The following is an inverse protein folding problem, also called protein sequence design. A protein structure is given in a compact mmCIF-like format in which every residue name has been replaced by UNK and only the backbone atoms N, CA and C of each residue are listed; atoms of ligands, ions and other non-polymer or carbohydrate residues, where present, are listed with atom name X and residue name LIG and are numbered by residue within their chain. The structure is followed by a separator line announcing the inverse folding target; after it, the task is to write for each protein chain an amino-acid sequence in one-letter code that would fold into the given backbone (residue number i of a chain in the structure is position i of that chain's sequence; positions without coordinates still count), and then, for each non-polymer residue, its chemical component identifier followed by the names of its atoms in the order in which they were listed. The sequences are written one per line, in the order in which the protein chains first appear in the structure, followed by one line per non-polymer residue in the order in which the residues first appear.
data_IF_302675995655
#
_entry.id   IF_302675995655
#
_cell.length_a   1.000
_cell.length_b   1.000
_cell.length_c   1.000
_cell.angle_alpha   90.00
_cell.angle_beta   90.00
_cell.angle_gamma   90.00
#
_symmetry.space_group_name_H-M   'P 1'
#
loop_
_entity.id
_entity.type
_entity.pdbx_description
1 polymer ?
#
# COMPACT_ATOMS: atom_id res chain seq x y z
N UNK A 1 8.51 -14.94 -5.84
CA UNK A 1 8.51 -16.24 -4.79
C UNK A 1 7.18 -16.36 -5.15
N UNK A 2 6.61 -17.32 -4.88
CA UNK A 2 5.06 -17.94 -4.86
C UNK A 2 4.88 -17.91 -3.16
N UNK A 3 3.02 -17.98 -3.09
CA UNK A 3 2.45 -18.06 -1.97
C UNK A 3 2.72 -19.63 -1.15
N UNK A 4 3.15 -20.48 -1.78
CA UNK A 4 2.58 -21.96 -1.57
C UNK A 4 3.09 -22.29 -0.27
N UNK A 5 4.64 -21.62 0.23
CA UNK A 5 5.45 -21.77 1.00
C UNK A 5 4.89 -21.20 2.71
N UNK A 6 4.01 -20.09 2.10
CA UNK A 6 3.14 -18.97 3.12
C UNK A 6 2.34 -19.05 3.33
N UNK A 7 1.75 -19.65 2.70
CA UNK A 7 0.13 -19.69 3.03
C UNK A 7 -0.24 -21.02 4.05
N UNK A 8 -1.60 -20.97 4.39
CA UNK A 8 -1.96 -21.72 5.85
C UNK A 8 -3.30 -22.18 5.66
N UNK A 9 -3.55 -23.85 5.62
CA UNK A 9 -4.66 -24.35 5.90
C UNK A 9 -5.37 -23.96 7.44
N UNK A 10 -4.47 -23.46 8.44
CA UNK A 10 -4.84 -23.32 9.49
C UNK A 10 -5.80 -21.63 9.63
N UNK A 11 -6.67 -21.18 10.00
CA UNK A 11 -7.75 -20.01 10.30
C UNK A 11 -8.98 -20.57 10.51
N UNK A 12 -9.14 -19.05 11.48
CA UNK A 12 -10.53 -19.29 11.95
C UNK A 12 -11.36 -19.21 10.94
N UNK A 13 -12.86 -19.72 11.33
CA UNK A 13 -14.00 -19.57 10.11
C UNK A 13 -15.31 -19.84 11.14
N UNK A 14 -16.56 -18.83 10.25
CA UNK A 14 -17.48 -18.83 11.06
C UNK A 14 -18.43 -18.87 9.92
N UNK A 15 -20.09 -19.89 10.18
CA UNK A 15 -20.80 -19.68 9.69
C UNK A 15 -21.72 -18.30 9.13
N UNK A 16 -21.99 -17.53 8.24
CA UNK A 16 -22.77 -16.65 7.71
C UNK A 16 -23.84 -16.38 8.98
N UNK A 17 -25.15 -17.47 9.41
CA UNK A 17 -25.98 -17.56 9.94
C UNK A 17 -25.77 -17.05 11.37
N UNK A 18 -24.05 -17.39 12.22
CA UNK A 18 -23.82 -17.14 13.31
C UNK A 18 -24.62 -15.37 14.04
N UNK A 19 -24.10 -15.04 15.09
CA UNK A 19 -24.60 -13.77 15.36
C UNK A 19 -23.55 -13.47 15.39
N UNK A 20 -23.35 -11.82 15.70
CA UNK A 20 -21.66 -11.03 15.55
C UNK A 20 -21.33 -11.01 17.38
N UNK A 21 -21.90 -11.12 18.15
CA UNK A 21 -21.55 -11.95 19.86
C UNK A 21 -20.31 -13.03 19.88
N UNK A 22 -20.70 -13.82 18.71
CA UNK A 22 -20.06 -14.80 18.68
C UNK A 22 -18.59 -14.61 18.11
N UNK A 23 -18.95 -13.23 17.00
CA UNK A 23 -17.39 -13.06 15.98
C UNK A 23 -16.39 -11.95 16.90
N UNK A 24 -17.10 -11.20 17.66
CA UNK A 24 -16.39 -10.41 18.85
C UNK A 24 -15.86 -11.31 20.16
N UNK A 25 -16.51 -12.85 20.33
CA UNK A 25 -15.90 -13.25 21.28
C UNK A 25 -14.22 -14.08 20.74
N UNK A 26 -14.68 -14.57 19.14
CA UNK A 26 -13.28 -15.10 18.56
C UNK A 26 -12.18 -13.84 18.60
N UNK A 27 -12.67 -12.94 18.62
CA UNK A 27 -11.54 -11.84 17.92
C UNK A 27 -11.02 -11.43 19.36
N UNK A 28 -12.17 -11.19 20.55
CA UNK A 28 -11.52 -11.52 22.28
C UNK A 28 -10.07 -12.41 22.58
N UNK A 29 -10.43 -13.26 22.12
CA UNK A 29 -9.90 -14.60 22.73
C UNK A 29 -8.59 -14.91 21.67
N UNK A 30 -8.87 -15.07 20.68
CA UNK A 30 -7.49 -15.60 19.78
C UNK A 30 -7.39 -14.53 18.67
N UNK A 31 -7.62 -13.16 18.47
CA UNK A 31 -6.95 -11.88 18.00
C UNK A 31 -6.78 -12.41 16.32
N UNK A 32 -7.62 -13.18 15.47
CA UNK A 32 -7.07 -13.05 14.29
C UNK A 32 -7.11 -11.81 13.37
N UNK A 33 -6.05 -11.66 12.16
CA UNK A 33 -6.53 -11.03 11.48
C UNK A 33 -7.51 -10.82 11.07
N UNK A 34 -8.10 -11.77 10.53
CA UNK A 34 -9.32 -11.68 9.91
C UNK A 34 -10.47 -13.18 10.07
N UNK A 35 -11.81 -12.90 9.74
CA UNK A 35 -12.32 -14.72 10.29
C UNK A 35 -13.08 -14.71 8.51
N UNK A 36 -12.39 -16.22 8.52
CA UNK A 36 -13.22 -16.79 7.05
C UNK A 36 -15.01 -16.81 7.31
N UNK A 37 -15.55 -16.11 6.40
CA UNK A 37 -16.89 -16.92 6.46
C UNK A 37 -17.01 -17.37 5.03
N UNK A 38 -18.45 -18.40 6.17
CA UNK A 38 -18.71 -19.60 5.18
C UNK A 38 -20.18 -19.07 5.03
N UNK A 39 -21.08 -19.99 3.58
CA UNK A 39 -22.56 -19.63 3.79
C UNK A 39 -22.78 -21.15 2.85
N UNK A 40 -23.74 -21.96 3.66
CA UNK A 40 -23.63 -23.28 2.96
C UNK A 40 -22.63 -24.04 2.78
N UNK A 41 -21.53 -23.73 3.72
CA UNK A 41 -20.33 -24.87 3.01
C UNK A 41 -19.06 -24.43 2.37
N UNK A 42 -19.60 -22.86 1.79
CA UNK A 42 -18.80 -22.14 0.65
C UNK A 42 -18.60 -21.00 1.11
N UNK A 43 -17.17 -20.88 0.43
CA UNK A 43 -16.51 -19.35 0.77
C UNK A 43 -17.50 -18.20 0.81
N UNK A 44 -18.09 -16.93 1.33
CA UNK A 44 -18.64 -16.22 1.67
C UNK A 44 -17.75 -14.87 1.67
N UNK A 45 -16.93 -15.05 2.40
CA UNK A 45 -16.11 -13.98 2.24
C UNK A 45 -15.36 -13.48 3.65
N UNK A 46 -14.95 -12.60 3.85
CA UNK A 46 -14.31 -12.25 5.09
C UNK A 46 -14.94 -10.55 6.30
N UNK A 47 -14.59 -11.20 7.25
CA UNK A 47 -14.70 -10.28 8.34
C UNK A 47 -13.43 -10.04 9.27
N UNK A 48 -13.28 -8.38 9.42
CA UNK A 48 -12.00 -7.77 10.01
C UNK A 48 -12.84 -7.08 11.27
N UNK A 49 -11.87 -6.49 12.49
CA UNK A 49 -12.18 -6.00 13.51
C UNK A 49 -13.02 -5.35 13.28
N UNK A 50 -12.63 -4.39 12.35
CA UNK A 50 -12.78 -2.75 11.77
C UNK A 50 -14.29 -3.19 11.71
N UNK A 51 -15.23 -4.02 11.16
CA UNK A 51 -16.51 -4.15 11.23
C UNK A 51 -17.44 -4.48 12.22
N UNK A 52 -16.84 -4.71 13.49
CA UNK A 52 -17.25 -4.56 14.86
C UNK A 52 -17.68 -3.45 15.40
N UNK A 53 -17.25 -2.27 14.58
CA UNK A 53 -16.75 -0.72 14.94
C UNK A 53 -18.06 0.11 14.63
N UNK A 54 -18.66 -0.50 14.04
CA UNK A 54 -19.95 0.31 13.85
C UNK A 54 -21.37 0.18 14.86
N UNK A 55 -21.61 1.22 15.14
CA UNK A 55 -21.86 1.93 16.12
C UNK A 55 -23.81 1.68 16.60
N UNK A 56 -24.05 0.93 15.41
CA UNK A 56 -25.40 0.75 14.90
C UNK A 56 -25.99 -0.67 15.17
N UNK A 57 -24.64 -1.85 15.19
CA UNK A 57 -25.23 -3.36 14.87
C UNK A 57 -24.78 -3.82 16.49
N UNK A 58 -26.23 -4.20 17.16
CA UNK A 58 -26.62 -5.18 17.82
C UNK A 58 -26.31 -6.31 18.17
N UNK A 59 -25.83 -6.93 18.84
CA UNK A 59 -24.98 -8.15 19.27
C UNK A 59 -25.91 -9.22 18.58
N UNK A 60 -26.85 -9.32 18.40
CA UNK A 60 -27.97 -10.47 18.04
C UNK A 60 -28.19 -10.33 16.28
N UNK A 61 -27.51 -9.01 15.40
CA UNK A 61 -27.36 -8.89 14.41
C UNK A 61 -26.14 -10.41 13.49
N UNK A 62 -27.12 -10.46 12.45
CA UNK A 62 -26.51 -12.17 11.41
C UNK A 62 -25.20 -11.42 11.27
N UNK A 63 -24.13 -12.47 10.89
CA UNK A 63 -23.20 -12.01 10.48
C UNK A 63 -22.66 -11.58 8.88
N UNK A 64 -23.60 -12.12 8.55
CA UNK A 64 -24.12 -11.89 6.95
C UNK A 64 -24.53 -10.47 6.26
N UNK A 65 -24.66 -9.41 6.82
CA UNK A 65 -24.93 -8.40 6.93
C UNK A 65 -23.33 -7.56 6.92
N UNK A 66 -22.44 -7.91 7.48
CA UNK A 66 -21.19 -7.53 7.98
C UNK A 66 -20.11 -8.45 6.67
N UNK A 67 -20.10 -9.15 6.02
CA UNK A 67 -19.42 -9.66 5.32
C UNK A 67 -18.58 -8.73 4.19
N UNK A 68 -17.61 -8.88 3.71
CA UNK A 68 -17.35 -7.87 2.59
C UNK A 68 -15.78 -9.05 2.11
N UNK A 69 -16.20 -8.62 0.49
CA UNK A 69 -15.05 -9.42 -0.28
C UNK A 69 -13.42 -9.20 -0.10
N UNK A 70 -13.02 -10.36 0.29
CA UNK A 70 -11.80 -10.29 0.38
C UNK A 70 -10.78 -10.99 -1.17
N UNK A 71 -9.90 -10.63 -2.29
CA UNK A 71 -9.46 -10.77 -3.32
C UNK A 71 -8.99 -12.63 -3.00
N UNK A 72 -9.80 -13.15 -3.74
CA UNK A 72 -9.00 -14.93 -4.01
C UNK A 72 -8.12 -14.97 -4.59
N UNK A 73 -7.03 -15.68 -3.80
CA UNK A 73 -5.55 -15.68 -4.65
C UNK A 73 -5.69 -17.40 -4.98
N UNK A 74 -4.93 -17.89 -5.83
CA UNK A 74 -4.47 -19.11 -6.07
C UNK A 74 -2.61 -19.41 -4.96
N UNK A 75 -3.03 -20.49 -4.32
CA UNK A 75 -1.56 -20.99 -4.16
C UNK A 75 0.02 -21.00 -4.81
N UNK A 76 -0.18 -20.36 -5.94
CA UNK A 76 0.69 -20.72 -6.65
C UNK A 76 0.80 -19.08 -7.38
N UNK A 77 0.15 -17.84 -6.71
CA UNK A 77 0.54 -16.83 -6.91
C UNK A 77 1.88 -16.25 -6.28
N UNK A 78 2.16 -15.03 -7.19
CA UNK A 78 3.33 -14.49 -6.59
C UNK A 78 3.27 -13.34 -5.20
N UNK A 79 3.79 -13.27 -4.34
CA UNK A 79 3.52 -12.76 -3.28
C UNK A 79 3.71 -11.38 -3.34
N UNK A 80 4.42 -10.84 -4.70
CA UNK A 80 3.80 -9.32 -4.81
C UNK A 80 2.74 -8.79 -5.35
N UNK A 81 2.09 -9.78 -6.28
CA UNK A 81 0.60 -9.39 -6.69
C UNK A 81 -0.28 -10.02 -5.59
N UNK A 82 0.12 -10.87 -4.55
CA UNK A 82 -1.11 -10.65 -3.26
C UNK A 82 -0.40 -9.60 -2.58
N UNK A 83 0.27 -9.38 -2.28
CA UNK A 83 0.34 -8.08 -1.18
C UNK A 83 -0.07 -6.55 -1.74
N UNK A 84 -0.22 -6.60 -3.21
CA UNK A 84 -0.92 -5.31 -4.40
C UNK A 84 -2.62 -5.81 -4.34
N UNK A 85 -3.15 -6.81 -3.92
CA UNK A 85 -4.29 -6.99 -3.90
C UNK A 85 -5.02 -6.94 -2.48
N UNK A 86 -4.12 -7.59 -1.34
CA UNK A 86 -4.26 -7.13 -0.32
C UNK A 86 -4.61 -5.49 0.07
N UNK A 87 -3.29 -4.92 0.23
CA UNK A 87 -3.05 -2.96 -0.29
C UNK A 87 -4.51 -2.77 -1.05
N UNK A 88 -4.79 -3.03 -1.73
CA UNK A 88 -5.93 -2.71 -2.97
C UNK A 88 -7.35 -2.74 -2.22
N UNK A 89 -7.56 -3.76 -1.54
CA UNK A 89 -8.50 -4.31 -0.76
C UNK A 89 -8.70 -3.66 0.40
N UNK A 90 -7.45 -3.16 1.20
CA UNK A 90 -7.47 -2.95 2.79
C UNK A 90 -7.95 -3.98 3.39
N UNK A 91 -7.54 -5.28 2.90
CA UNK A 91 -7.58 -6.97 3.49
C UNK A 91 -6.51 -6.95 4.41
N UNK A 92 -6.87 -7.86 5.50
CA UNK A 92 -5.54 -8.37 5.87
C UNK A 92 -5.27 -9.87 5.96
N UNK A 93 -6.30 -10.80 5.63
CA UNK A 93 -6.01 -11.94 4.67
C UNK A 93 -6.59 -11.96 3.51
N UNK A 94 -5.93 -12.70 2.84
CA UNK A 94 -7.05 -13.42 1.37
C UNK A 94 -7.20 -14.92 1.48
N UNK A 95 -8.20 -15.13 1.17
CA UNK A 95 -8.26 -16.81 1.02
C UNK A 95 -7.63 -17.13 -0.15
N UNK A 96 -7.09 -18.22 0.13
CA UNK A 96 -6.09 -18.94 -0.81
C UNK A 96 -7.15 -20.09 -1.20
N UNK A 97 -6.84 -19.99 -2.78
CA UNK A 97 -7.95 -21.26 -3.68
C UNK A 97 -6.73 -22.42 -4.24
N UNK A 98 -7.62 -23.42 -4.25
CA UNK A 98 -6.73 -24.98 -5.34
C UNK A 98 -8.14 -24.97 -5.86
N UNK A 99 -8.01 -24.57 -7.24
CA UNK A 99 -9.10 -24.17 -8.46
C UNK A 99 -10.43 -24.18 -7.74
N UNK A 100 -11.67 -24.12 -7.35
CA UNK A 100 -12.78 -23.33 -6.37
C UNK A 100 -12.78 -23.84 -5.35
N UNK A 101 -12.14 -24.46 -5.08
CA UNK A 101 -11.82 -25.17 -3.16
C UNK A 101 -11.13 -23.85 -2.52
N UNK A 102 -11.55 -23.32 -0.98
CA UNK A 102 -11.01 -23.10 -0.21
C UNK A 102 -10.00 -23.94 0.58
N UNK A 103 -8.65 -23.57 0.37
CA UNK A 103 -7.46 -24.44 0.66
C UNK A 103 -7.15 -23.68 1.99
N UNK A 104 -7.07 -22.28 2.11
CA UNK A 104 -6.33 -21.65 3.14
C UNK A 104 -6.64 -20.41 3.23
N UNK A 105 -5.78 -19.58 4.04
CA UNK A 105 -5.74 -18.23 4.35
C UNK A 105 -3.87 -17.88 3.63
N UNK A 106 -3.62 -16.91 3.45
CA UNK A 106 -2.23 -15.99 3.39
C UNK A 106 -2.68 -14.46 4.02
N UNK A 107 -1.60 -14.35 4.86
CA UNK A 107 -2.04 -12.80 5.71
C UNK A 107 -1.19 -11.73 5.29
N UNK A 108 -0.91 -10.60 5.71
CA UNK A 108 0.28 -9.93 5.25
C UNK A 108 1.14 -9.67 6.51
N UNK A 109 0.87 -10.29 7.38
CA UNK A 109 2.48 -10.69 8.44
C UNK A 109 3.35 -11.96 7.84
N UNK A 110 2.41 -12.60 7.23
CA UNK A 110 3.24 -14.33 6.87
C UNK A 110 3.46 -13.34 5.60
N UNK A 111 3.10 -12.34 4.38
CA UNK A 111 4.18 -11.99 3.61
C UNK A 111 5.38 -10.82 3.81
N UNK A 112 5.15 -10.43 4.94
CA UNK A 112 6.15 -9.78 5.57
C UNK A 112 7.30 -10.28 6.39
N UNK A 113 7.10 -11.83 6.75
CA UNK A 113 7.78 -12.34 7.29
C UNK A 113 8.74 -13.25 6.13
N UNK A 114 8.36 -13.59 5.04
CA UNK A 114 9.15 -14.43 4.31
C UNK A 114 9.78 -13.20 3.44
N UNK A 115 9.31 -12.36 3.22
CA UNK A 115 10.27 -10.64 2.70
C UNK A 115 11.07 -10.22 3.58
N UNK A 116 11.22 -10.76 4.77
CA UNK A 116 12.09 -9.93 5.72
C UNK A 116 13.51 -9.56 5.59
N UNK A 117 14.35 -10.96 4.87
CA UNK A 117 15.63 -10.55 4.62
C UNK A 117 16.12 -9.60 3.24
N UNK A 118 14.73 -9.16 2.59
CA UNK A 118 14.83 -8.54 1.68
C UNK A 118 15.09 -7.19 1.85
N UNK A 119 14.68 -6.45 3.31
CA UNK A 119 14.01 -5.26 3.57
C UNK A 119 15.50 -4.39 4.39
N UNK A 120 16.41 -5.30 4.11
CA UNK A 120 17.50 -4.58 4.79
C UNK A 120 18.47 -3.71 3.87
N UNK A 121 18.21 -3.31 2.57
CA UNK A 121 18.44 -2.62 1.73
C UNK A 121 17.33 -1.20 2.02
N UNK A 122 16.66 -0.92 2.36
CA UNK A 122 15.85 -0.05 2.90
C UNK A 122 15.85 0.78 4.29
N UNK A 123 15.86 2.11 4.23
CA UNK A 123 15.31 2.58 5.25
C UNK A 123 14.10 3.30 5.77
N UNK A 124 13.80 3.40 6.57
CA UNK A 124 12.65 3.77 7.39
C UNK A 124 12.53 5.02 6.33
N UNK A 125 13.09 5.95 6.42
CA UNK A 125 13.10 7.52 5.81
C UNK A 125 12.90 7.16 4.13
N UNK A 126 13.22 5.95 3.75
CA UNK A 126 12.95 6.29 2.52
C UNK A 126 10.89 5.87 2.09
N UNK A 127 10.24 5.27 3.00
CA UNK A 127 9.12 4.82 2.82
C UNK A 127 7.93 5.32 4.17
N UNK A 128 8.82 5.75 5.14
CA UNK A 128 7.39 6.18 5.75
C UNK A 128 6.59 7.70 5.52
N UNK A 129 5.76 8.06 6.48
CA UNK A 129 4.34 9.15 6.06
C UNK A 129 5.00 10.44 7.25
N UNK A 130 5.79 11.15 6.14
CA UNK A 130 5.68 12.41 7.50
C UNK A 130 5.08 13.80 7.77
N UNK A 131 3.63 13.70 6.49
CA UNK A 131 2.23 13.93 7.30
C UNK A 131 1.71 13.48 8.01
N UNK A 132 1.94 13.93 9.36
CA UNK A 132 1.39 12.99 10.71
C UNK A 132 -0.22 13.63 11.06
N UNK A 133 -0.90 12.99 10.79
CA UNK A 133 -2.37 14.10 11.90
C UNK A 133 -1.99 13.17 13.30
N UNK A 134 -2.04 14.33 13.96
CA UNK A 134 -2.23 13.77 15.27
C UNK A 134 -3.20 14.31 16.39
N UNK A 135 -2.99 13.62 17.51
CA UNK A 135 -4.13 14.57 18.05
C UNK A 135 -4.10 14.87 19.91
N UNK A 136 -4.49 15.42 20.76
CA UNK A 136 -3.96 15.90 22.01
C UNK A 136 -4.42 15.23 23.11
N UNK A 137 -3.65 14.70 24.22
CA UNK A 137 -4.12 13.83 24.88
C UNK A 137 -5.97 13.93 26.00
N UNK A 138 -6.36 15.14 25.54
CA UNK A 138 -7.69 16.07 26.32
C UNK A 138 -8.52 16.06 24.66
N UNK A 139 -8.03 15.05 23.66
CA UNK A 139 -9.08 15.00 22.66
C UNK A 139 -9.83 13.94 23.11
N UNK A 140 -11.10 14.31 23.02
CA UNK A 140 -12.45 12.76 22.55
C UNK A 140 -12.72 11.92 21.73
N UNK A 141 -12.81 10.36 22.20
CA UNK A 141 -12.86 9.87 21.26
C UNK A 141 -13.92 9.98 20.14
N UNK A 142 -14.83 10.61 19.91
CA UNK A 142 -15.73 11.09 19.06
C UNK A 142 -15.02 11.21 18.00
N UNK A 143 -14.29 12.05 18.39
CA UNK A 143 -13.70 13.73 17.38
C UNK A 143 -12.10 12.32 17.19
N UNK A 144 -11.65 11.43 18.19
CA UNK A 144 -10.38 10.58 17.66
C UNK A 144 -11.00 9.58 15.81
N UNK A 145 -12.14 9.13 16.44
CA UNK A 145 -12.99 8.30 15.67
C UNK A 145 -13.21 8.93 14.16
N UNK A 146 -13.67 10.06 14.35
CA UNK A 146 -13.65 11.44 13.01
C UNK A 146 -12.37 11.35 12.16
N UNK A 147 -11.64 11.75 13.23
CA UNK A 147 -10.21 12.54 12.03
C UNK A 147 -9.72 10.77 11.63
N UNK A 148 -9.86 9.74 12.51
CA UNK A 148 -9.48 8.58 11.41
C UNK A 148 -10.51 8.08 10.26
N UNK A 149 -11.64 8.26 10.20
CA UNK A 149 -12.25 8.22 9.30
C UNK A 149 -12.12 9.41 7.95
N UNK A 150 -11.78 10.59 8.88
CA UNK A 150 -11.52 11.87 7.48
C UNK A 150 -10.82 11.76 6.82
N UNK A 151 -9.05 11.43 7.24
CA UNK A 151 -7.69 11.05 6.49
C UNK A 151 -7.77 9.28 6.12
N UNK A 152 -9.00 8.19 6.61
CA UNK A 152 -8.54 7.22 5.95
C UNK A 152 -7.40 6.17 6.75
N UNK A 153 -7.02 6.89 7.64
CA UNK A 153 -5.89 6.38 8.82
C UNK A 153 -6.32 5.26 9.64
N UNK A 154 -5.65 4.15 10.84
CA UNK A 154 -6.15 3.66 11.42
C UNK A 154 -5.71 3.80 12.98
N UNK A 155 -4.76 5.02 13.02
CA UNK A 155 -3.69 5.37 13.79
C UNK A 155 -3.26 6.98 14.04
N UNK A 156 -3.68 7.49 15.13
CA UNK A 156 -3.13 8.65 15.56
C UNK A 156 -2.24 8.91 16.59
N UNK A 157 -0.93 9.13 16.79
CA UNK A 157 -0.04 9.65 17.56
C UNK A 157 -0.70 10.56 18.75
N UNK A 158 -0.52 10.78 19.83
CA UNK A 158 -0.86 11.28 21.07
C UNK A 158 0.10 12.41 21.53
N UNK A 159 -0.20 13.54 21.68
CA UNK A 159 0.34 14.60 21.84
C UNK A 159 -0.10 15.02 23.48
N UNK A 160 1.32 15.32 24.16
CA UNK A 160 0.84 15.55 25.67
C UNK A 160 0.57 17.45 25.44
N UNK A 161 0.87 18.32 26.27
CA UNK A 161 0.17 19.32 26.84
C UNK A 161 1.65 20.44 26.31
N UNK A 162 2.60 19.75 26.41
CA UNK A 162 4.04 19.94 25.57
C UNK A 162 4.63 20.07 24.44
N UNK A 163 3.64 19.31 23.78
CA UNK A 163 3.75 19.29 21.87
C UNK A 163 4.51 17.80 22.04
N UNK A 164 4.66 17.48 22.97
CA UNK A 164 5.55 15.90 23.12
C UNK A 164 4.96 14.24 22.75
N UNK A 165 5.09 13.72 22.21
CA UNK A 165 5.02 12.11 21.80
C UNK A 165 4.50 11.60 22.86
N UNK A 166 3.04 10.97 23.68
CA UNK A 166 2.81 10.60 24.70
C UNK A 166 2.38 9.58 25.10
N UNK A 167 1.20 9.33 23.71
CA UNK A 167 0.67 7.70 23.34
C UNK A 167 0.58 7.76 21.81
N UNK A 168 -0.42 6.74 21.97
CA UNK A 168 -0.89 6.36 20.20
C UNK A 168 -2.01 5.28 20.57
N UNK A 169 -3.46 6.44 19.68
CA UNK A 169 -4.60 5.67 19.70
C UNK A 169 -4.46 5.04 18.49
N UNK A 170 -4.92 3.69 18.28
CA UNK A 170 -5.52 2.92 17.05
C UNK A 170 -7.28 2.49 17.26
N UNK A 171 -7.32 2.64 15.57
CA UNK A 171 -8.93 1.90 15.52
C UNK A 171 -8.96 0.16 16.49
N UNK A 172 -7.98 -0.29 16.58
CA UNK A 172 -7.84 -1.12 17.52
C UNK A 172 -8.51 -1.07 19.02
N UNK A 173 -7.66 -0.31 19.71
CA UNK A 173 -7.32 0.55 20.80
C UNK A 173 -9.06 0.69 21.24
N UNK A 174 -9.68 1.40 20.51
CA UNK A 174 -10.96 1.81 20.19
C UNK A 174 -12.20 0.86 20.38
N UNK A 175 -12.36 -0.30 19.21
CA UNK A 175 -12.74 -1.20 19.11
C UNK A 175 -12.65 -2.27 20.33
N UNK A 176 -11.49 -2.56 21.05
CA UNK A 176 -11.57 -3.38 22.68
C UNK A 176 -12.13 -2.61 23.24
N UNK A 177 -11.89 -1.65 23.59
CA UNK A 177 -12.52 -0.84 24.69
C UNK A 177 -13.52 -0.56 24.48
N UNK A 178 -13.88 -0.70 23.11
CA UNK A 178 -15.86 -0.96 23.10
C UNK A 178 -16.38 -2.34 23.64
N UNK A 179 -15.89 -3.24 23.32
CA UNK A 179 -16.26 -4.82 23.18
C UNK A 179 -16.61 -4.32 24.79
N UNK A 180 -15.24 -4.45 25.56
CA UNK A 180 -14.78 -4.86 26.69
C UNK A 180 -15.99 -4.01 27.84
N UNK A 181 -16.33 -2.71 27.49
CA UNK A 181 -17.38 -1.83 28.33
C UNK A 181 -18.83 -2.43 28.12
N UNK A 182 -19.06 -2.75 27.28
CA UNK A 182 -20.58 -3.47 27.14
C UNK A 182 -20.66 -5.09 27.47
N UNK A 183 -19.76 -5.66 27.86
CA UNK A 183 -19.76 -7.00 28.82
C UNK A 183 -19.74 -6.30 30.66
N UNK A 184 -19.01 -5.82 30.63
CA UNK A 184 -19.25 -4.69 32.01
C UNK A 184 -20.70 -4.96 32.96
N UNK A 185 -21.71 -4.22 32.13
CA UNK A 185 -23.00 -3.48 32.12
C UNK A 185 -24.16 -4.71 31.94
N UNK A 186 -23.88 -5.88 31.73
CA UNK A 186 -24.70 -6.58 31.35
C UNK A 186 -25.41 -6.86 33.11
N UNK A 187 -25.42 -6.12 34.12
CA UNK A 187 -26.05 -5.97 35.35
C UNK A 187 -26.77 -4.61 35.09
N UNK A 188 -27.44 -4.46 34.35
CA UNK A 188 -29.34 -3.90 34.55
C UNK A 188 -29.65 -2.66 33.56
N UNK A 189 -28.58 -1.60 32.77
CA UNK A 189 -29.09 -0.95 32.36
C UNK A 189 -29.14 -0.95 30.85
N UNK A 190 -30.04 -0.33 30.13
CA UNK A 190 -30.76 -0.31 28.97
C UNK A 190 -29.88 1.18 28.04
N UNK A 191 -29.60 0.95 27.01
CA UNK A 191 -30.10 2.07 25.87
C UNK A 191 -29.69 3.43 26.20
N UNK A 192 -28.30 3.75 26.22
CA UNK A 192 -27.76 5.21 26.02
C UNK A 192 -26.13 5.21 26.12
N UNK A 193 -24.89 3.84 26.18
CA UNK A 193 -24.09 4.11 26.25
C UNK A 193 -22.83 4.41 25.28
N UNK A 194 -23.03 3.89 24.00
CA UNK A 194 -22.46 4.27 23.08
C UNK A 194 -21.88 6.26 22.79
N UNK A 195 -22.90 6.71 23.71
CA UNK A 195 -22.76 8.16 23.27
C UNK A 195 -21.96 8.46 24.24
N UNK A 196 -21.70 8.05 25.79
CA UNK A 196 -20.70 7.82 26.53
C UNK A 196 -19.20 7.75 26.37
N UNK A 197 -19.10 6.73 25.39
CA UNK A 197 -18.21 6.28 24.52
C UNK A 197 -17.24 7.42 23.76
N UNK A 198 -17.87 7.83 23.06
CA UNK A 198 -17.61 9.49 22.57
C UNK A 198 -16.87 10.54 23.32
N UNK A 199 -17.26 10.69 24.84
CA UNK A 199 -17.23 11.53 25.32
C UNK A 199 -15.51 11.41 26.13
N UNK A 200 -15.11 10.18 26.45
CA UNK A 200 -14.08 9.57 26.40
C UNK A 200 -12.76 10.27 26.53
N UNK A 201 -11.55 10.41 27.06
CA UNK A 201 -10.22 11.30 26.39
C UNK A 201 -9.41 10.08 26.02
N UNK A 202 -8.61 10.59 24.87
CA UNK A 202 -7.95 9.67 24.21
C UNK A 202 -7.15 8.56 25.01
N UNK A 203 -6.59 10.03 26.21
CA UNK A 203 -5.76 9.84 27.85
C UNK A 203 -6.18 8.18 27.97
N UNK A 204 -7.29 8.35 28.56
CA UNK A 204 -8.05 6.76 29.11
C UNK A 204 -7.58 5.53 28.75
N UNK A 205 -7.72 5.40 26.85
CA UNK A 205 -7.36 4.30 26.00
C UNK A 205 -6.40 4.20 25.22
N UNK A 206 -5.65 4.89 25.05
CA UNK A 206 -4.46 5.40 23.87
C UNK A 206 -3.18 4.19 24.88
N UNK A 207 -2.42 3.76 23.93
CA UNK A 207 -1.18 2.93 24.33
C UNK A 207 -0.05 4.11 25.01
N UNK A 208 0.15 3.21 26.07
CA UNK A 208 2.08 4.11 26.24
C UNK A 208 2.59 3.18 26.85
N UNK A 209 3.90 2.89 27.03
CA UNK A 209 4.85 3.64 25.55
C UNK A 209 4.78 3.32 24.29
N UNK A 210 4.95 4.46 23.75
CA UNK A 210 4.84 4.48 22.04
C UNK A 210 5.74 3.48 21.65
N UNK A 211 5.82 2.61 20.65
CA UNK A 211 6.49 1.97 19.53
C UNK A 211 6.91 2.78 18.70
N UNK A 212 8.45 2.98 19.09
CA UNK A 212 9.04 4.50 17.57
C UNK A 212 10.10 3.88 16.62
N UNK A 213 10.47 3.98 15.93
CA UNK A 213 11.43 3.63 15.05
C UNK A 213 12.17 5.18 14.65
N UNK A 214 13.79 4.96 14.08
CA UNK A 214 14.03 6.06 13.74
C UNK A 214 14.26 5.92 11.80
N UNK A 215 14.21 7.75 11.19
CA UNK A 215 14.48 7.28 10.27
C UNK A 215 15.11 6.68 9.32
N UNK A 216 16.29 6.41 9.89
CA UNK A 216 18.04 5.99 9.61
C UNK A 216 18.02 4.84 10.07
N UNK A 217 17.00 3.79 10.41
CA UNK A 217 16.34 2.05 10.81
C UNK A 217 16.20 1.23 10.15
N UNK A 218 16.66 0.45 9.46
CA UNK A 218 16.57 -0.53 8.35
C UNK A 218 14.61 -0.67 8.88
N UNK A 219 14.18 -0.31 7.50
CA UNK A 219 13.00 -1.47 7.59
C UNK A 219 12.69 -2.91 7.72
N UNK A 220 13.70 -3.69 7.64
CA UNK A 220 13.69 -4.94 8.09
C UNK A 220 13.87 -4.73 9.78
N UNK A 221 14.16 -4.30 10.35
CA UNK A 221 14.17 -3.92 12.02
C UNK A 221 12.61 -3.68 12.18
N UNK A 222 12.31 -2.42 11.70
CA UNK A 222 11.06 -1.80 11.69
C UNK A 222 10.07 -2.93 11.86
N UNK A 223 9.64 -3.62 10.46
CA UNK A 223 9.31 -4.76 10.66
C UNK A 223 9.05 -6.06 11.30
N UNK A 224 10.57 -6.25 11.97
CA UNK A 224 10.67 -7.32 12.93
C UNK A 224 10.28 -6.86 14.50
N UNK A 225 10.22 -5.58 14.67
CA UNK A 225 9.38 -5.21 15.50
C UNK A 225 7.96 -5.29 15.54
N UNK A 226 7.25 -4.82 14.78
CA UNK A 226 5.97 -4.59 14.14
C UNK A 226 5.61 -6.35 14.32
N UNK A 227 6.58 -7.33 13.65
CA UNK A 227 5.39 -8.78 13.54
C UNK A 227 5.94 -9.73 14.97
N UNK A 228 6.80 -9.24 15.72
CA UNK A 228 7.49 -9.54 17.38
C UNK A 228 6.27 -9.20 18.11
N UNK A 229 6.21 -8.05 18.17
CA UNK A 229 5.28 -7.39 19.54
C UNK A 229 3.78 -6.92 18.49
N UNK A 230 3.25 -7.75 17.41
CA UNK A 230 2.27 -7.69 17.00
C UNK A 230 1.73 -6.38 16.33
N UNK A 231 2.43 -5.55 16.14
CA UNK A 231 2.10 -3.95 15.71
C UNK A 231 1.94 -4.19 14.38
N UNK A 232 0.78 -3.34 14.24
CA UNK A 232 0.42 -2.64 12.55
C UNK A 232 1.61 -1.53 11.95
N UNK A 233 2.26 -1.04 13.43
CA UNK A 233 3.22 -0.04 12.73
C UNK A 233 3.81 0.55 14.10
N UNK A 234 4.92 1.59 13.51
CA UNK A 234 5.47 2.74 14.56
C UNK A 234 5.69 4.09 14.38
N UNK A 235 5.63 4.75 15.37
CA UNK A 235 5.89 6.13 15.27
C UNK A 235 7.50 6.69 14.72
N UNK A 236 7.38 7.10 13.87
CA UNK A 236 8.71 7.34 13.70
C UNK A 236 9.34 8.90 14.41
N UNK A 237 10.36 8.93 15.32
CA UNK A 237 11.15 9.88 15.87
C UNK A 237 12.22 9.79 15.53
N UNK A 238 13.00 11.33 15.15
CA UNK A 238 14.26 11.92 15.69
C UNK A 238 15.45 10.40 16.75
N UNK A 239 16.41 10.25 15.89
CA UNK A 239 17.68 9.40 16.93
C UNK A 239 17.74 10.36 18.29
N UNK A 240 17.62 11.46 18.33
CA UNK A 240 17.83 12.21 19.96
C UNK A 240 17.09 12.38 20.62
N UNK A 241 15.78 12.52 19.93
CA UNK A 241 14.35 12.59 20.50
C UNK A 241 13.00 11.78 20.31
N UNK A 242 12.86 11.03 21.16
CA UNK A 242 11.77 10.29 20.86
C UNK A 242 10.57 10.79 21.14
N UNK A 243 10.65 12.30 21.95
CA UNK A 243 9.37 12.92 21.95
C UNK A 243 8.74 13.82 20.79
N UNK A 244 9.56 13.95 19.87
CA UNK A 244 8.90 14.08 18.65
C UNK A 244 8.64 13.78 17.27
N UNK A 245 7.35 13.77 16.90
CA UNK A 245 6.73 12.70 15.94
C UNK A 245 7.28 13.39 14.64
N UNK A 246 8.28 12.79 14.10
CA UNK A 246 8.56 12.75 12.62
C UNK A 246 7.98 12.20 11.73
N UNK A 247 7.44 11.26 11.74
CA UNK A 247 6.20 9.83 11.05
C UNK A 247 6.08 9.08 11.09
N UNK A 248 5.27 8.23 10.56
CA UNK A 248 4.78 7.13 11.12
C UNK A 248 5.03 5.90 9.61
N UNK A 249 5.36 4.96 10.38
CA UNK A 249 5.35 3.39 9.11
C UNK A 249 4.83 2.61 9.73
N UNK A 250 4.00 2.14 8.34
CA UNK A 250 3.14 0.94 9.22
C UNK A 250 3.60 -0.55 7.60
N UNK A 251 2.78 -1.78 8.10
CA UNK A 251 2.73 -2.75 7.83
C UNK A 251 2.35 -2.45 6.38
N UNK A 252 1.30 -1.56 6.16
CA UNK A 252 0.71 -1.07 4.85
C UNK A 252 1.85 -0.51 3.87
N UNK A 253 2.43 0.42 4.31
CA UNK A 253 3.47 1.26 3.59
C UNK A 253 4.70 0.21 2.77
N UNK A 254 5.02 -0.54 3.75
CA UNK A 254 5.93 -1.90 3.67
C UNK A 254 5.66 -2.74 2.41
N UNK A 255 3.75 -2.75 2.69
CA UNK A 255 3.34 -3.42 2.01
C UNK A 255 3.56 -3.22 0.43
N UNK A 256 2.86 -1.28 0.69
CA UNK A 256 3.25 -0.71 -1.07
C UNK A 256 4.67 -1.01 -1.46
N UNK A 257 5.57 -0.60 -0.97
CA UNK A 257 6.58 -1.01 -1.03
C UNK A 257 6.96 -2.18 -1.60
N UNK A 258 6.67 -3.36 -1.26
CA UNK A 258 7.10 -4.23 -1.96
C UNK A 258 6.22 -4.71 -3.26
N UNK A 259 4.91 -3.87 -3.73
CA UNK A 259 4.07 -3.67 -5.30
C UNK A 259 4.87 -2.75 -5.97
N UNK A 260 5.78 -2.21 -5.53
CA UNK A 260 6.44 -1.18 -6.19
C UNK A 260 7.37 -1.74 -7.01
N UNK A 261 6.97 -2.07 -8.26
CA UNK A 261 7.80 -2.95 -9.29
C UNK A 261 7.88 -1.57 -10.08
N UNK A 262 9.42 -1.22 -10.77
CA UNK A 262 9.69 -0.34 -11.90
C UNK A 262 8.49 -0.78 -13.08
N UNK A 263 7.49 -1.44 -12.89
CA UNK A 263 5.84 -1.72 -13.36
C UNK A 263 5.02 -1.06 -12.35
N UNK A 264 5.37 0.40 -12.42
CA UNK A 264 3.72 1.26 -12.61
C UNK A 264 3.22 0.64 -14.08
N UNK A 265 2.33 0.33 -14.10
CA UNK A 265 1.57 0.49 -15.48
C UNK A 265 1.74 1.83 -16.05
N UNK A 266 2.96 2.02 -17.14
CA UNK A 266 3.51 3.11 -17.78
C UNK A 266 2.25 3.19 -18.72
N UNK A 267 1.35 3.34 -19.04
CA UNK A 267 0.32 3.73 -19.71
C UNK A 267 0.66 3.40 -21.51
N UNK A 268 0.83 2.73 -21.59
CA UNK A 268 1.79 2.85 -22.99
C UNK A 268 0.57 2.38 -24.27
N UNK A 269 0.10 3.29 -24.43
CA UNK A 269 -0.94 3.74 -25.74
C UNK A 269 -0.35 3.67 -27.11
N UNK A 270 -0.37 2.18 -28.33
CA UNK A 270 -0.38 1.78 -29.12
C UNK A 270 -1.15 2.35 -30.13
N UNK A 271 -0.67 3.15 -31.12
CA UNK A 271 -1.53 3.16 -32.43
C UNK A 271 -0.92 2.55 -33.57
N UNK A 272 -1.93 1.94 -34.34
CA UNK A 272 -2.03 1.39 -35.49
C UNK A 272 -1.21 -0.01 -34.96
N UNK A 273 -1.63 -1.16 -34.22
CA UNK A 273 -1.01 -1.89 -33.76
C UNK A 273 -0.98 -3.09 -34.83
N UNK A 274 -1.66 -2.92 -35.58
CA UNK A 274 -1.62 -3.93 -37.04
C UNK A 274 -0.51 -4.17 -37.76
N UNK A 275 0.50 -3.08 -37.21
CA UNK A 275 1.71 -3.12 -38.01
C UNK A 275 3.07 -3.87 -37.29
N UNK A 276 2.69 -4.29 -35.84
CA UNK A 276 3.50 -4.85 -35.70
C UNK A 276 3.57 -6.39 -36.09
N UNK A 277 5.10 -6.76 -36.21
CA UNK A 277 5.05 -7.76 -37.15
C UNK A 277 6.05 -8.71 -35.90
N UNK A 278 7.25 -8.02 -35.77
CA UNK A 278 8.34 -8.78 -34.99
C UNK A 278 8.27 -8.36 -33.44
N UNK A 279 7.73 -7.11 -33.32
CA UNK A 279 7.86 -6.96 -31.56
C UNK A 279 6.71 -7.12 -31.29
N UNK A 280 6.18 -7.12 -29.92
CA UNK A 280 4.85 -7.17 -29.35
C UNK A 280 4.52 -6.08 -28.60
N UNK A 281 3.37 -6.12 -27.78
CA UNK A 281 3.08 -5.12 -26.97
C UNK A 281 3.63 -5.08 -25.74
N UNK A 282 4.23 -6.14 -25.53
CA UNK A 282 4.54 -6.55 -23.95
C UNK A 282 5.93 -5.94 -24.17
N UNK A 283 6.96 -6.49 -25.12
CA UNK A 283 8.21 -5.96 -25.50
C UNK A 283 8.41 -4.73 -25.67
N UNK A 284 7.48 -4.02 -26.08
CA UNK A 284 7.56 -2.48 -26.01
C UNK A 284 7.28 -1.85 -24.84
N UNK A 285 6.39 -2.31 -23.96
CA UNK A 285 6.36 -1.89 -22.89
C UNK A 285 7.33 -2.25 -21.96
N UNK A 286 7.94 -3.59 -22.05
CA UNK A 286 9.55 -3.69 -21.17
C UNK A 286 10.64 -3.15 -21.52
N UNK A 287 10.49 -3.04 -22.83
CA UNK A 287 11.55 -1.30 -23.00
C UNK A 287 11.75 -0.01 -22.80
N UNK A 288 9.95 0.54 -23.06
CA UNK A 288 10.11 1.68 -22.87
C UNK A 288 10.03 1.92 -21.00
N UNK A 289 9.47 0.87 -20.54
CA UNK A 289 9.73 1.02 -19.29
C UNK A 289 11.18 0.93 -18.52
N UNK A 290 12.05 0.25 -19.18
CA UNK A 290 13.75 -0.64 -19.03
C UNK A 290 14.35 1.49 -19.11
N UNK A 291 14.12 2.42 -20.33
CA UNK A 291 14.55 4.00 -20.26
C UNK A 291 13.42 4.46 -18.52
N UNK A 292 12.51 4.21 -18.00
CA UNK A 292 12.43 4.64 -16.64
C UNK A 292 13.21 4.42 -15.58
N UNK A 293 13.65 2.96 -15.65
CA UNK A 293 14.45 2.41 -14.70
C UNK A 293 15.73 3.21 -14.67
N UNK A 294 16.24 2.98 -15.79
CA UNK A 294 17.67 3.60 -15.80
C UNK A 294 17.42 5.11 -14.94
N UNK A 295 16.70 5.64 -14.99
CA UNK A 295 16.61 7.00 -14.71
C UNK A 295 16.00 7.56 -13.00
N UNK A 296 16.33 6.71 -11.95
CA UNK A 296 15.54 6.71 -10.81
C UNK A 296 15.02 8.45 -10.14
N UNK A 297 15.18 9.16 -11.50
CA UNK A 297 14.29 10.33 -10.37
C UNK A 297 13.23 11.18 -11.84
N UNK A 298 13.53 10.38 -12.64
CA UNK A 298 11.67 10.78 -13.94
C UNK A 298 11.16 9.49 -13.55
N UNK A 299 9.92 9.80 -13.29
CA UNK A 299 8.47 9.06 -13.22
C UNK A 299 7.63 9.79 -14.65
N UNK A 300 7.27 8.33 -15.45
CA UNK A 300 6.95 8.22 -16.05
C UNK A 300 5.40 8.01 -16.47
N UNK A 301 4.74 9.04 -16.42
CA UNK A 301 3.14 9.25 -16.48
C UNK A 301 2.41 8.38 -17.11
N UNK A 302 2.71 8.65 -18.06
CA UNK A 302 2.29 8.40 -19.71
C UNK A 302 3.11 8.05 -21.08
N UNK A 303 2.76 7.06 -21.54
CA UNK A 303 3.88 6.82 -22.81
C UNK A 303 2.94 6.46 -24.31
N UNK A 304 2.37 7.36 -25.57
CA UNK A 304 2.27 6.95 -26.62
C UNK A 304 2.93 6.83 -28.01
N UNK A 305 3.00 5.44 -28.02
CA UNK A 305 3.91 5.11 -29.29
C UNK A 305 2.71 5.06 -31.05
N UNK A 306 3.53 5.55 -31.37
CA UNK A 306 3.19 5.92 -32.95
C UNK A 306 3.58 5.21 -34.19
N UNK A 307 3.22 4.29 -34.79
CA UNK A 307 3.76 3.64 -36.11
C UNK A 307 2.69 4.04 -37.36
N UNK A 308 3.61 4.23 -38.41
CA UNK A 308 3.19 4.90 -39.59
C UNK A 308 3.66 4.15 -40.69
N UNK A 309 3.21 3.57 -41.82
CA UNK A 309 3.98 2.65 -42.63
C UNK A 309 3.76 3.44 -44.03
N UNK A 310 5.21 3.87 -44.37
CA UNK A 310 5.50 4.24 -45.62
C UNK A 310 5.25 3.41 -47.30
N UNK A 311 5.59 4.24 -48.54
CA UNK A 311 5.18 2.94 -49.50
C UNK A 311 6.05 1.95 -49.74
N UNK A 312 7.61 2.35 -49.38
CA UNK A 312 8.65 2.13 -50.22
C UNK A 312 8.87 0.44 -48.92
N UNK A 313 9.21 -0.15 -49.69
CA UNK A 313 9.70 -1.96 -49.26
C UNK A 313 11.27 -2.16 -49.45
N UNK A 314 11.82 -2.89 -48.78
CA UNK A 314 13.07 -3.37 -49.03
C UNK A 314 12.63 -4.85 -48.57
N UNK A 315 12.66 -6.11 -49.56
CA UNK A 315 12.65 -7.19 -49.91
C UNK A 315 11.13 -7.76 -49.09
N UNK A 316 10.26 -7.15 -49.55
CA UNK A 316 9.25 -7.32 -49.04
C UNK A 316 8.59 -6.47 -47.67
N UNK A 317 9.48 -6.28 -46.86
CA UNK A 317 9.11 -6.13 -46.06
C UNK A 317 8.79 -4.19 -46.09
N UNK A 318 8.00 -3.44 -44.91
CA UNK A 318 7.64 -1.85 -45.32
C UNK A 318 9.06 -1.19 -44.72
N UNK A 319 8.65 -0.34 -45.17
CA UNK A 319 9.53 0.95 -44.17
C UNK A 319 8.63 1.48 -43.60
N UNK A 320 8.67 1.13 -42.20
CA UNK A 320 7.65 1.78 -40.75
C UNK A 320 8.62 3.01 -40.42
N UNK A 321 7.80 4.48 -39.76
CA UNK A 321 8.19 5.48 -39.31
C UNK A 321 7.47 5.01 -37.52
N UNK A 322 8.56 5.18 -36.35
CA UNK A 322 7.93 4.91 -35.07
C UNK A 322 8.45 6.30 -34.17
N UNK A 323 7.18 6.85 -33.63
CA UNK A 323 7.44 7.91 -32.69
C UNK A 323 6.89 7.46 -31.20
N UNK A 324 7.90 7.73 -30.43
CA UNK A 324 7.60 7.56 -28.89
C UNK A 324 7.27 8.80 -27.95
N UNK A 325 6.96 8.96 -27.46
CA UNK A 325 6.60 10.54 -26.36
C UNK A 325 6.36 10.14 -25.65
N UNK A 326 7.17 10.27 -24.13
CA UNK A 326 6.98 10.11 -22.52
C UNK A 326 6.01 11.30 -22.03
N UNK A 327 5.63 11.73 -21.27
CA UNK A 327 4.99 12.59 -20.19
C UNK A 327 5.68 12.03 -18.97
N UNK A 328 6.29 13.05 -18.78
CA UNK A 328 7.13 12.58 -17.02
C UNK A 328 6.67 14.01 -16.18
N UNK A 329 7.05 13.56 -14.82
CA UNK A 329 7.14 14.62 -13.77
C UNK A 329 8.20 15.59 -14.00
N UNK A 330 9.02 15.23 -15.36
CA UNK A 330 10.26 15.70 -15.79
C UNK A 330 10.20 17.24 -16.84
N UNK A 331 8.33 16.49 -17.40
CA UNK A 331 8.20 17.12 -18.54
C UNK A 331 7.99 16.20 -19.74
N UNK A 332 8.10 16.64 -21.68
CA UNK A 332 8.10 15.82 -22.13
C UNK A 332 9.27 15.54 -23.03
N UNK A 333 9.55 14.30 -23.62
CA UNK A 333 10.15 13.58 -24.41
C UNK A 333 10.18 12.79 -25.47
N UNK A 334 10.28 12.89 -26.68
CA UNK A 334 10.10 12.09 -27.63
C UNK A 334 11.34 11.87 -28.43
N UNK A 335 11.09 10.64 -28.84
CA UNK A 335 12.09 9.54 -30.09
C UNK A 335 11.28 9.16 -31.19
N UNK A 336 11.90 9.29 -32.59
CA UNK A 336 11.29 8.92 -33.62
C UNK A 336 12.73 8.32 -34.29
N UNK A 337 11.72 7.32 -35.25
CA UNK A 337 12.84 6.13 -36.27
C UNK A 337 12.22 5.78 -36.93
N UNK A 338 12.82 5.14 -38.13
CA UNK A 338 12.32 4.69 -39.43
C UNK A 338 13.59 3.71 -39.26
N UNK A 339 13.11 2.39 -39.88
CA UNK A 339 13.28 1.23 -40.43
C UNK A 339 12.46 0.09 -41.06
N UNK A 340 12.63 -0.88 -41.64
CA UNK A 340 12.10 -1.82 -42.30
C UNK A 340 11.62 -2.69 -41.31
N UNK A 341 10.26 -2.94 -40.97
CA UNK A 341 9.91 -3.35 -39.63
C UNK A 341 9.57 -2.59 -38.63
N UNK A 342 8.25 -3.11 -37.83
CA UNK A 342 8.07 -2.72 -36.86
C UNK A 342 9.13 -2.60 -35.38
N UNK A 343 9.86 -3.53 -35.60
CA UNK A 343 10.79 -3.56 -34.39
C UNK A 343 11.70 -2.60 -34.15
N UNK A 344 12.80 -2.89 -35.84
CA UNK A 344 13.72 -1.94 -36.23
C UNK A 344 13.30 -0.27 -36.17
N UNK A 345 12.00 0.12 -36.56
CA UNK A 345 11.67 1.54 -36.62
C UNK A 345 11.60 1.61 -34.80
N UNK A 346 10.90 0.63 -33.99
CA UNK A 346 10.96 1.39 -32.75
C UNK A 346 12.13 1.24 -32.10
N UNK A 347 13.37 0.30 -31.87
CA UNK A 347 14.88 0.40 -31.68
C UNK A 347 15.22 2.26 -31.68
N UNK A 348 15.08 2.07 -32.89
CA UNK A 348 16.26 3.75 -32.98
C UNK A 348 14.98 4.40 -33.11
N UNK A 349 14.00 4.28 -32.67
CA UNK A 349 13.61 5.81 -32.30
C UNK A 349 13.78 5.98 -30.56
N UNK A 350 13.79 4.46 -29.97
CA UNK A 350 13.96 4.49 -28.35
C UNK A 350 15.22 5.02 -28.01
N UNK A 351 16.49 4.45 -29.01
CA UNK A 351 17.41 4.96 -29.28
C UNK A 351 17.78 6.01 -28.87
N UNK A 352 16.88 7.02 -29.92
CA UNK A 352 17.28 8.53 -30.27
C UNK A 352 16.22 9.12 -28.47
N UNK A 353 15.33 8.48 -27.78
CA UNK A 353 14.31 8.87 -27.07
C UNK A 353 15.91 8.97 -25.67
N UNK A 354 16.23 7.67 -25.60
CA UNK A 354 17.47 7.34 -24.40
C UNK A 354 18.55 8.69 -24.04
N UNK A 355 18.82 8.93 -25.76
CA UNK A 355 19.73 10.06 -25.64
C UNK A 355 19.34 11.31 -25.30
N UNK A 356 17.84 11.98 -25.22
CA UNK A 356 17.46 12.94 -24.79
C UNK A 356 16.98 12.98 -23.28
N UNK A 357 16.33 12.10 -22.91
CA UNK A 357 16.27 11.73 -21.81
C UNK A 357 17.77 11.96 -21.14
N UNK A 358 19.11 11.53 -21.00
CA UNK A 358 20.37 12.04 -20.85
C UNK A 358 20.75 13.10 -21.08
N UNK A 359 20.73 14.32 -21.94
CA UNK A 359 20.50 15.12 -22.67
C UNK A 359 19.34 16.22 -21.37
N UNK A 360 18.49 15.94 -21.49
CA UNK A 360 17.42 16.27 -19.97
C UNK A 360 18.45 16.47 -18.69
N UNK A 361 18.92 15.39 -18.22
CA UNK A 361 19.56 15.38 -17.50
C UNK A 361 20.97 16.30 -16.80
N UNK A 362 21.91 16.78 -18.46
CA UNK A 362 22.94 17.29 -18.19
C UNK A 362 22.45 18.56 -18.30
N UNK A 363 21.65 19.36 -19.33
CA UNK A 363 21.33 20.85 -19.12
C UNK A 363 20.89 21.30 -17.54
N UNK A 364 20.05 20.60 -16.62
CA UNK A 364 19.73 20.87 -15.33
C UNK A 364 20.77 20.67 -14.53
N UNK A 365 22.08 20.12 -14.54
CA UNK A 365 22.63 19.83 -13.46
C UNK A 365 23.63 21.32 -13.45
N UNK A 366 23.74 22.27 -14.94
CA UNK A 366 24.54 23.11 -15.48
C UNK A 366 23.59 24.08 -14.70
N UNK A 367 21.89 24.79 -14.60
CA UNK A 367 21.45 25.06 -14.26
C UNK A 367 20.91 25.27 -12.61
N UNK A 368 21.47 24.47 -12.20
CA UNK A 368 21.38 24.17 -10.53
C UNK A 368 22.47 24.23 -10.19
N UNK A 369 23.94 23.97 -10.78
CA UNK A 369 25.08 24.72 -10.23
C UNK A 369 25.00 26.06 -10.60
N UNK A 370 24.68 26.90 -11.67
CA UNK A 370 24.42 28.42 -12.00
C UNK A 370 23.85 28.45 -10.67
N UNK A 371 23.03 28.22 -10.56
CA UNK A 371 21.70 28.91 -9.56
C UNK A 371 22.23 29.04 -7.88
N UNK A 372 23.29 27.90 -8.20
CA UNK A 372 23.81 28.02 -6.66
C UNK A 372 25.21 28.53 -7.04
N UNK A 373 25.81 28.83 -7.79
CA UNK A 373 27.50 29.48 -7.72
C UNK A 373 26.80 31.07 -8.04
N UNK A 374 25.23 31.80 -8.89
CA UNK A 374 25.02 33.54 -8.77
C UNK A 374 24.87 33.19 -7.05
N UNK A 375 23.95 32.41 -6.70
CA UNK A 375 23.47 32.73 -4.73
C UNK A 375 24.92 32.50 -4.05
N UNK A 376 25.93 32.17 -4.49
CA UNK A 376 27.45 32.17 -3.46
C UNK A 376 28.12 33.88 -4.11
N UNK A 377 27.68 33.95 -5.04
CA UNK A 377 28.01 35.25 -5.56
C UNK A 377 27.72 36.47 -5.13
N UNK A 378 26.45 36.29 -4.81
CA UNK A 378 25.22 37.43 -4.12
C UNK A 378 24.67 38.20 -5.51
N UNK A 379 24.43 37.77 -6.44
CA UNK A 379 23.47 38.38 -7.98
C UNK A 379 22.74 37.96 -7.72
N UNK A 380 21.82 37.43 -6.92
CA UNK A 380 20.21 37.15 -7.05
C UNK A 380 19.63 36.71 -5.48
#
# INVERSE_FOLDING_TARGET
MDIADIATPDYVEIDADKRLSKVRSIFERENPKGIIVTEDGEYAGIINQKQLLQSHIQDDTKVRGLIRSAPRVSRHDDVREVARVLVESGAKIAPVFEGDALWGVVSEDAILAAVLENLDALDVSEIYTDDVVTVTTDTSIGTVINRLREHGISRLPVLGDDGRLTGVVTTHDIADFAVRNMERQQKGDRSGDIDRILDIRVYDIMNSPVATTTPDESVRTAVSRMLDEDYAGLVVTPEDDDGTVAGIITKTDVMRALTFTEREHLDVQITNIKLLDTITRDEIRQEIAGVSGKYQQMHVEHAHVRFHKHKERLRGTPLIQCQIRLRTNRGQVAGSGEGYGADTAFRVALDKLERRVLELKGVRADEEYRGQLLRKLGEL
#
